data_IF_187249962194
#
_entry.id   IF_187249962194
#
_cell.length_a   1.000
_cell.length_b   1.000
_cell.length_c   1.000
_cell.angle_alpha   90.00
_cell.angle_beta   90.00
_cell.angle_gamma   90.00
#
_symmetry.space_group_name_H-M   'P 1'
#
loop_
_entity.id
_entity.type
_entity.pdbx_description
1 polymer ?
#
# COMPACT_ATOMS: atom_id res chain seq x y z
N UNK A 1 -9.75 -6.51 -0.15
CA UNK A 1 -8.68 -6.72 0.93
C UNK A 1 -8.81 -5.29 1.82
N UNK A 2 -8.80 -5.88 3.11
CA UNK A 2 -8.59 -4.93 4.40
C UNK A 2 -7.04 -4.75 4.90
N UNK A 3 -6.20 -4.24 4.81
CA UNK A 3 -5.03 -3.89 5.61
C UNK A 3 -5.56 -3.97 7.29
N UNK A 4 -5.12 -4.60 8.32
CA UNK A 4 -5.25 -4.78 9.63
C UNK A 4 -4.64 -3.34 10.51
N UNK A 5 -3.70 -2.81 9.80
CA UNK A 5 -3.24 -1.97 10.60
C UNK A 5 -3.25 -0.81 10.28
N UNK A 6 -4.06 0.02 9.00
CA UNK A 6 -3.92 1.32 9.17
C UNK A 6 -5.46 1.47 8.31
N UNK A 7 -6.52 0.48 7.98
CA UNK A 7 -7.56 0.64 7.62
C UNK A 7 -7.18 0.57 5.79
N UNK A 8 -6.35 0.59 5.49
CA UNK A 8 -5.92 0.58 4.02
C UNK A 8 -6.69 -0.74 3.08
N UNK A 9 -7.21 -0.07 2.35
CA UNK A 9 -8.03 -1.27 1.24
C UNK A 9 -7.44 -1.01 -0.51
N UNK A 10 -7.60 -2.26 -0.74
CA UNK A 10 -7.16 -2.78 -1.80
C UNK A 10 -8.54 -3.75 -2.62
N UNK A 11 -8.26 -2.62 -4.07
CA UNK A 11 -9.26 -3.83 -5.26
C UNK A 11 -8.06 -4.88 -5.45
N UNK A 12 -8.54 -6.30 -5.44
CA UNK A 12 -7.51 -7.40 -5.86
C UNK A 12 -8.06 -7.69 -7.21
N UNK A 13 -8.86 -7.06 -8.16
CA UNK A 13 -9.29 -7.44 -9.54
C UNK A 13 -8.46 -6.25 -10.47
N UNK A 14 -8.33 -4.85 -9.65
CA UNK A 14 -7.56 -4.44 -10.47
C UNK A 14 -6.23 -4.45 -9.97
N UNK A 15 -5.66 -4.43 -8.60
CA UNK A 15 -4.73 -4.06 -7.67
C UNK A 15 -4.39 -2.51 -7.44
N UNK A 16 -5.69 -1.63 -7.15
CA UNK A 16 -5.56 -0.49 -7.09
C UNK A 16 -5.70 -0.12 -5.64
N UNK A 17 -5.08 0.76 -4.68
CA UNK A 17 -5.45 1.42 -3.43
C UNK A 17 -6.92 1.67 -3.64
N UNK A 18 -7.97 1.11 -3.07
CA UNK A 18 -9.43 1.71 -2.83
C UNK A 18 -9.48 2.62 -1.98
N UNK A 19 -8.14 2.44 -0.60
CA UNK A 19 -8.38 3.45 0.28
C UNK A 19 -7.03 3.64 0.86
N UNK A 20 -6.75 4.77 0.98
CA UNK A 20 -5.24 5.31 1.69
C UNK A 20 -5.68 5.32 3.00
N UNK A 21 -4.57 5.18 3.89
CA UNK A 21 -3.22 4.99 4.04
C UNK A 21 -2.80 3.48 4.31
N UNK A 22 -2.39 2.82 2.81
CA UNK A 22 -1.86 1.52 2.84
C UNK A 22 -0.10 1.54 3.01
N UNK A 23 0.32 0.94 4.31
CA UNK A 23 1.66 0.97 4.60
C UNK A 23 2.44 2.29 3.72
N UNK A 24 2.85 3.38 4.40
CA UNK A 24 3.56 4.17 3.74
C UNK A 24 3.13 5.46 3.39
N UNK A 25 1.59 5.49 2.96
CA UNK A 25 1.41 6.54 2.67
C UNK A 25 1.83 7.61 1.37
N UNK A 26 1.98 6.58 0.76
CA UNK A 26 2.06 7.55 -0.85
C UNK A 26 1.44 6.15 -1.72
N UNK A 27 0.75 7.06 -2.82
CA UNK A 27 -0.34 6.73 -4.00
C UNK A 27 1.02 6.20 -4.93
N UNK A 28 0.19 5.04 -6.13
CA UNK A 28 0.49 4.77 -7.17
C UNK A 28 1.79 5.39 -7.45
N UNK A 29 0.65 6.61 -7.80
CA UNK A 29 1.08 7.76 -9.14
C UNK A 29 2.45 8.69 -8.28
N UNK A 30 2.88 8.23 -6.75
CA UNK A 30 4.18 9.16 -6.41
C UNK A 30 2.97 10.42 -5.25
N UNK A 31 1.88 10.39 -5.39
CA UNK A 31 1.51 11.31 -4.09
C UNK A 31 1.47 11.03 -3.15
N UNK A 32 2.10 11.98 -1.88
CA UNK A 32 2.39 11.67 -0.47
C UNK A 32 1.05 12.10 -0.17
N UNK A 33 0.73 10.82 1.14
CA UNK A 33 -0.06 11.78 1.80
C UNK A 33 0.57 11.34 3.32
N UNK A 34 -0.31 12.18 4.08
CA UNK A 34 0.09 12.37 6.15
C UNK A 34 0.28 11.16 6.31
N UNK A 35 0.69 10.91 7.55
CA UNK A 35 0.86 9.64 8.40
C UNK A 35 -0.54 9.21 8.76
N UNK A 36 -1.10 7.93 9.15
CA UNK A 36 -1.97 7.55 9.00
C UNK A 36 -2.40 8.09 10.85
N UNK A 37 -3.88 8.30 10.90
CA UNK A 37 -4.47 8.48 11.94
C UNK A 37 -5.91 7.71 12.58
N UNK A 38 -6.00 6.89 13.17
CA UNK A 38 -7.50 6.52 13.09
C UNK A 38 -8.47 7.71 13.19
N UNK A 39 -9.96 7.08 12.79
CA UNK A 39 -10.68 8.13 12.44
C UNK A 39 -11.39 8.59 13.98
N UNK A 40 -11.44 9.83 14.08
CA UNK A 40 -11.76 10.54 15.34
C UNK A 40 -10.81 11.03 16.56
N UNK A 41 -9.71 10.62 15.65
CA UNK A 41 -8.03 10.78 16.55
C UNK A 41 -7.26 12.04 16.06
N UNK A 42 -6.76 12.77 17.02
CA UNK A 42 -5.67 14.08 15.96
C UNK A 42 -4.58 12.98 15.24
N UNK A 43 -4.54 14.34 14.07
CA UNK A 43 -3.57 13.74 12.95
C UNK A 43 -2.38 13.90 13.81
N UNK A 44 -1.75 12.66 13.42
CA UNK A 44 -0.65 12.26 13.84
C UNK A 44 0.74 13.59 13.05
N UNK A 45 1.50 13.64 13.89
CA UNK A 45 2.84 14.77 13.04
C UNK A 45 3.60 14.01 12.15
N UNK A 46 4.20 14.08 10.90
CA UNK A 46 5.27 13.55 10.76
C UNK A 46 6.54 14.52 10.64
N UNK A 47 7.41 14.68 11.61
CA UNK A 47 7.97 15.70 11.90
C UNK A 47 9.92 15.65 10.91
N UNK A 48 10.23 16.36 10.53
CA UNK A 48 11.09 16.01 9.55
C UNK A 48 12.39 15.83 10.56
N UNK A 49 13.38 14.97 9.46
CA UNK A 49 13.97 14.25 10.00
C UNK A 49 14.87 13.10 9.59
N UNK A 50 15.62 12.71 9.91
CA UNK A 50 16.18 11.21 9.03
C UNK A 50 15.41 9.80 9.30
N UNK A 51 14.10 9.91 10.37
CA UNK A 51 13.00 8.88 9.82
C UNK A 51 12.12 9.41 9.00
N UNK A 52 12.03 10.49 8.72
CA UNK A 52 10.93 11.54 7.50
C UNK A 52 11.47 10.55 6.25
N UNK A 53 12.95 10.72 5.90
CA UNK A 53 13.60 10.79 5.27
C UNK A 53 13.44 9.50 4.40
N UNK A 54 14.12 8.49 5.76
CA UNK A 54 13.90 6.75 5.60
C UNK A 54 12.79 6.02 4.91
N UNK A 55 11.77 6.57 5.59
CA UNK A 55 9.89 6.50 5.05
C UNK A 55 9.88 6.98 3.59
N UNK A 56 10.70 8.07 3.44
CA UNK A 56 10.07 8.34 1.68
C UNK A 56 10.99 7.50 0.95
N UNK A 57 12.24 7.35 0.99
CA UNK A 57 12.84 6.35 0.38
C UNK A 57 12.64 4.89 0.23
N UNK A 58 11.54 4.80 0.95
CA UNK A 58 11.34 3.14 1.41
C UNK A 58 9.94 3.00 0.93
N UNK A 59 9.03 3.97 0.43
CA UNK A 59 7.73 4.01 0.71
C UNK A 59 7.68 3.17 -1.08
N UNK A 60 6.36 1.93 -0.75
CA UNK A 60 6.27 1.44 -1.81
C UNK A 60 5.39 1.99 -3.00
N UNK A 61 5.94 2.21 -4.00
CA UNK A 61 5.38 3.10 -5.12
C UNK A 61 3.73 2.41 -5.96
N UNK A 62 4.52 1.03 -6.04
CA UNK A 62 2.78 0.02 -6.50
C UNK A 62 2.85 -1.32 -5.82
N UNK A 63 1.80 -1.77 -5.46
CA UNK A 63 1.49 -3.39 -5.28
C UNK A 63 2.08 -4.16 -6.52
N UNK A 64 2.70 -4.85 -6.54
CA UNK A 64 2.83 -6.00 -7.65
C UNK A 64 1.67 -6.63 -8.07
N UNK A 65 0.93 -6.58 -9.13
CA UNK A 65 0.35 -7.41 -9.88
C UNK A 65 1.21 -9.11 -10.40
N UNK A 66 0.43 -9.81 -10.35
CA UNK A 66 1.05 -11.43 -10.65
C UNK A 66 -0.54 -12.30 -11.24
N UNK A 67 0.04 -12.67 -12.58
CA UNK A 67 -1.09 -12.84 -13.36
C UNK A 67 -1.51 -14.52 -12.77
N UNK A 68 -2.26 -15.23 -12.80
CA UNK A 68 -2.80 -15.90 -12.05
C UNK A 68 -3.88 -17.11 -13.54
N UNK A 69 -3.46 -18.46 -13.25
CA UNK A 69 -4.34 -19.11 -13.90
C UNK A 69 -4.76 -20.75 -13.11
N UNK A 70 -5.67 -21.56 -13.37
CA UNK A 70 -5.50 -22.77 -12.77
C UNK A 70 -5.63 -23.71 -13.95
N UNK A 71 -4.71 -24.52 -13.23
CA UNK A 71 -4.17 -25.37 -14.16
C UNK A 71 -4.63 -27.02 -13.98
N UNK A 72 -5.20 -27.92 -14.03
CA UNK A 72 -4.79 -29.20 -13.63
C UNK A 72 -5.76 -29.16 -11.32
N UNK A 73 -6.54 -27.94 -11.35
CA UNK A 73 -6.84 -27.93 -9.88
C UNK A 73 -5.94 -27.16 -9.34
N UNK A 74 -4.75 -26.79 -9.92
CA UNK A 74 -3.65 -25.85 -8.98
C UNK A 74 -3.77 -24.55 -9.14
N UNK A 75 -3.43 -23.21 -9.05
CA UNK A 75 -2.94 -21.91 -8.89
C UNK A 75 -1.72 -21.93 -9.27
N UNK A 76 -1.46 -21.48 -10.07
CA UNK A 76 -0.21 -20.87 -10.76
C UNK A 76 0.06 -19.25 -11.56
N UNK A 77 1.11 -19.29 -10.88
CA UNK A 77 1.63 -17.76 -10.71
C UNK A 77 2.66 -17.35 -11.44
N UNK A 78 2.48 -16.33 -12.49
CA UNK A 78 3.33 -15.63 -12.91
C UNK A 78 4.61 -14.64 -12.08
N UNK A 79 5.97 -14.95 -11.53
CA UNK A 79 6.86 -13.25 -10.82
C UNK A 79 7.19 -13.06 -12.07
N UNK A 80 7.00 -11.44 -12.12
CA UNK A 80 7.48 -10.41 -13.19
C UNK A 80 9.44 -10.58 -12.94
N UNK A 81 10.40 -10.67 -13.54
CA UNK A 81 11.19 -10.87 -13.71
C UNK A 81 12.29 -9.83 -13.19
#
# INVERSE_FOLDING_TARGET
MACPLHEGRFDLASGDAARMPTTGGLDPDGVSHPTWSPAGKEPKVDPPGKRAEARRLTRVRRFRYYPVRIVDGMIEIVLPR
#
